data_IF_376203937222
#
_entry.id   IF_376203937222
#
_cell.length_a   1.000
_cell.length_b   1.000
_cell.length_c   1.000
_cell.angle_alpha   90.00
_cell.angle_beta   90.00
_cell.angle_gamma   90.00
#
_symmetry.space_group_name_H-M   'P 1'
#
loop_
_entity.id
_entity.type
_entity.pdbx_description
1 polymer ?
#
# COMPACT_ATOMS: atom_id res chain seq x y z
N UNK A 1 -0.43 -23.22 -5.52
CA UNK A 1 -0.80 -23.38 -4.61
C UNK A 1 0.27 -22.51 -3.20
N UNK A 2 1.05 -22.49 -3.12
CA UNK A 2 2.09 -21.33 -2.23
C UNK A 2 2.38 -20.16 -2.06
N UNK A 3 2.03 -19.33 -3.59
CA UNK A 3 1.45 -18.08 -3.77
C UNK A 3 0.18 -17.21 -3.35
N UNK A 4 -0.72 -18.10 -2.98
CA UNK A 4 -1.99 -18.15 -2.31
C UNK A 4 -2.02 -17.90 -0.99
N UNK A 5 -0.98 -18.81 -0.44
CA UNK A 5 -1.24 -18.87 0.72
C UNK A 5 0.12 -17.51 1.55
N UNK A 6 1.50 -17.81 0.76
CA UNK A 6 2.00 -16.28 0.89
C UNK A 6 1.46 -14.83 0.50
N UNK A 7 0.34 -14.73 -0.09
CA UNK A 7 -0.91 -13.96 -0.61
C UNK A 7 -1.95 -13.28 0.73
N UNK A 8 -2.49 -14.94 1.38
CA UNK A 8 -3.26 -14.78 2.02
C UNK A 8 -2.25 -14.63 3.71
N UNK A 9 -0.98 -15.29 4.06
CA UNK A 9 -0.52 -14.50 4.96
C UNK A 9 0.17 -13.49 5.23
N UNK A 10 0.51 -12.79 3.89
CA UNK A 10 0.85 -11.12 3.96
C UNK A 10 -0.37 -10.47 4.20
N UNK A 11 -1.32 -10.41 3.41
CA UNK A 11 -2.81 -9.74 3.65
C UNK A 11 -3.66 -9.97 4.85
N UNK A 12 -3.87 -11.14 4.64
CA UNK A 12 -5.15 -11.15 5.59
C UNK A 12 -4.70 -12.00 7.04
N UNK A 13 -3.31 -12.54 7.13
CA UNK A 13 -3.12 -12.18 8.76
C UNK A 13 -2.58 -11.05 9.72
N UNK A 14 -2.39 -10.22 8.68
CA UNK A 14 -1.80 -8.81 9.32
C UNK A 14 -3.05 -8.36 9.77
N UNK A 15 -4.44 -8.22 8.66
CA UNK A 15 -5.65 -7.42 8.60
C UNK A 15 -6.36 -8.06 9.77
N UNK A 16 -6.26 -9.04 10.27
CA UNK A 16 -6.70 -10.20 11.37
C UNK A 16 -6.10 -9.63 12.73
N UNK A 17 -5.06 -9.65 12.55
CA UNK A 17 -4.29 -9.29 14.31
C UNK A 17 -3.97 -7.82 14.39
N UNK A 18 -4.08 -6.83 13.51
CA UNK A 18 -4.36 -5.38 13.62
C UNK A 18 -4.75 -4.82 14.78
N UNK A 19 -5.73 -5.61 15.18
CA UNK A 19 -6.79 -4.48 16.39
C UNK A 19 -7.38 -3.37 16.23
N UNK A 20 -7.59 -3.08 14.85
CA UNK A 20 -8.30 -1.65 14.94
C UNK A 20 -7.24 -0.65 14.18
N UNK A 21 -5.51 -1.29 14.48
CA UNK A 21 -5.16 -0.18 13.78
C UNK A 21 -5.32 -0.92 11.75
N UNK A 22 -5.13 0.56 11.38
CA UNK A 22 -5.26 0.50 9.33
C UNK A 22 -3.60 0.21 8.85
N UNK A 23 -3.52 -0.58 7.84
CA UNK A 23 -2.34 -0.30 7.10
C UNK A 23 -2.02 0.64 6.40
N UNK A 24 -1.18 1.52 6.77
CA UNK A 24 -0.92 2.68 6.35
C UNK A 24 -0.71 2.94 4.92
N UNK A 25 0.20 2.31 4.68
CA UNK A 25 0.92 2.57 3.10
C UNK A 25 -0.16 1.66 2.04
N UNK A 26 -1.00 0.81 2.32
CA UNK A 26 -1.77 0.21 1.65
C UNK A 26 -3.09 1.43 1.69
N UNK A 27 -2.91 2.70 2.73
CA UNK A 27 -4.43 2.72 2.57
C UNK A 27 -4.72 4.47 1.88
N UNK A 28 -5.96 4.64 1.17
CA UNK A 28 -6.00 5.53 0.49
C UNK A 28 -5.75 6.79 1.46
N UNK A 29 -5.71 8.25 0.98
CA UNK A 29 -5.61 8.85 1.47
C UNK A 29 -6.98 9.99 2.30
N UNK A 30 -7.70 9.17 1.08
CA UNK A 30 -9.51 9.57 2.04
C UNK A 30 -9.87 9.19 3.30
N UNK A 31 -9.15 7.84 3.19
CA UNK A 31 -9.68 6.38 4.08
C UNK A 31 -8.45 6.92 5.39
N UNK A 32 -7.46 7.30 5.06
CA UNK A 32 -6.47 7.59 6.17
C UNK A 32 -6.70 8.71 7.12
N UNK A 33 -7.45 9.56 6.49
CA UNK A 33 -7.62 10.99 6.88
C UNK A 33 -8.96 11.41 7.55
N UNK A 34 -10.29 10.45 6.75
CA UNK A 34 -11.60 10.92 7.16
C UNK A 34 -12.15 9.33 7.52
N UNK A 35 -11.59 8.25 7.23
CA UNK A 35 -11.82 6.86 8.01
C UNK A 35 -13.30 6.75 7.13
N UNK A 36 -12.77 7.27 5.37
CA UNK A 36 -13.84 6.97 4.53
C UNK A 36 -13.33 5.53 3.75
N UNK A 37 -14.11 4.80 3.51
CA UNK A 37 -13.68 3.18 3.19
C UNK A 37 -14.74 3.16 1.41
N UNK A 38 -14.20 3.33 0.89
CA UNK A 38 -15.17 3.28 -1.11
C UNK A 38 -14.43 2.42 -1.67
N UNK A 39 -15.16 1.98 -2.69
CA UNK A 39 -14.54 0.57 -3.51
C UNK A 39 -13.19 2.05 -4.06
N UNK A 40 -13.20 3.17 -4.24
CA UNK A 40 -12.42 3.92 -4.80
C UNK A 40 -10.78 3.54 -3.89
N UNK A 41 -11.12 3.48 -2.82
CA UNK A 41 -10.12 3.26 -1.45
C UNK A 41 -9.79 1.97 -1.67
N UNK A 42 -10.12 0.60 -2.13
CA UNK A 42 -10.16 -0.59 -2.35
C UNK A 42 -9.20 -0.53 -3.98
N UNK A 43 -9.58 0.57 -4.58
CA UNK A 43 -8.29 0.18 -6.23
C UNK A 43 -7.67 0.96 -5.66
N UNK A 44 -7.22 2.00 -4.82
CA UNK A 44 -5.98 2.41 -4.47
C UNK A 44 -5.08 1.29 -3.42
N UNK A 45 -5.79 0.46 -2.97
CA UNK A 45 -4.79 -0.27 -2.34
C UNK A 45 -4.47 -1.58 -2.92
N UNK A 46 -5.46 -1.56 -4.54
CA UNK A 46 -4.80 -2.59 -5.04
C UNK A 46 -3.72 -1.87 -6.23
N UNK A 47 -3.65 -0.52 -6.31
CA UNK A 47 -2.51 -0.09 -6.83
C UNK A 47 -1.16 -0.01 -5.98
N UNK A 48 -1.29 -0.42 -4.94
CA UNK A 48 -0.02 -0.70 -3.96
C UNK A 48 0.25 -2.02 -4.02
N UNK A 49 -0.97 -3.41 -3.88
CA UNK A 49 -0.13 -4.25 -3.87
C UNK A 49 0.14 -4.90 -5.51
N UNK A 50 -0.18 -3.86 -6.65
CA UNK A 50 0.32 -4.62 -7.60
C UNK A 50 1.97 -3.99 -8.23
N UNK A 51 2.03 -2.90 -7.43
CA UNK A 51 3.35 -2.26 -7.25
C UNK A 51 4.30 -3.06 -6.20
N UNK A 52 4.11 -3.97 -5.49
CA UNK A 52 4.38 -5.17 -4.84
C UNK A 52 5.26 -6.02 -5.35
N UNK A 53 4.00 -6.74 -6.58
CA UNK A 53 4.24 -7.79 -7.53
C UNK A 53 5.22 -7.75 -8.08
N UNK A 54 5.33 -5.92 -8.41
CA UNK A 54 5.87 -5.94 -9.63
C UNK A 54 7.69 -5.79 -9.59
N UNK A 55 7.23 -5.25 -7.98
CA UNK A 55 8.98 -5.35 -6.98
C UNK A 55 9.70 -6.43 -6.13
N UNK A 56 8.96 -7.35 -7.07
CA UNK A 56 8.82 -9.19 -6.11
C UNK A 56 8.74 -8.91 -4.76
N UNK A 57 7.93 -8.24 -3.91
CA UNK A 57 7.71 -7.79 -2.67
C UNK A 57 8.18 -7.10 -1.59
N UNK A 58 9.15 -5.88 -2.71
CA UNK A 58 9.33 -4.84 -2.00
C UNK A 58 8.27 -4.22 -0.65
N UNK A 59 8.74 -3.49 0.51
CA UNK A 59 7.95 -2.59 0.54
C UNK A 59 7.56 -1.58 0.38
N UNK A 60 6.46 -1.00 -0.09
CA UNK A 60 5.48 0.24 -0.34
C UNK A 60 6.53 1.40 -0.29
N UNK A 61 6.61 2.47 -1.00
CA UNK A 61 7.54 3.30 -0.53
C UNK A 61 8.65 3.42 0.13
N UNK A 62 9.75 2.74 -0.41
CA UNK A 62 11.28 2.53 -0.24
C UNK A 62 11.62 3.74 0.04
N UNK A 63 11.86 4.59 -0.46
CA UNK A 63 12.33 6.12 -0.68
C UNK A 63 12.33 6.72 0.66
N UNK A 64 11.32 6.87 1.14
CA UNK A 64 10.60 7.37 2.35
C UNK A 64 11.52 6.53 3.67
N UNK A 65 12.64 7.04 4.05
CA UNK A 65 13.62 6.07 4.84
C UNK A 65 13.11 6.94 6.67
N UNK A 66 12.31 7.41 6.70
CA UNK A 66 11.88 8.36 8.29
C UNK A 66 10.53 7.01 7.94
N UNK A 67 11.06 6.44 8.84
CA UNK A 67 10.41 4.67 8.90
C UNK A 67 8.83 4.65 9.74
N UNK A 68 8.12 4.62 8.64
CA UNK A 68 6.66 3.60 9.05
C UNK A 68 6.00 4.72 9.60
N UNK A 69 5.87 6.40 9.95
CA UNK A 69 5.06 6.96 10.75
C UNK A 69 3.71 7.21 9.71
N UNK A 70 2.93 7.25 10.00
CA UNK A 70 1.45 7.69 9.22
C UNK A 70 1.59 9.34 8.88
N UNK A 71 2.69 10.09 9.81
CA UNK A 71 2.22 11.44 9.05
C UNK A 71 3.20 11.91 7.86
N UNK A 72 4.42 11.07 7.48
CA UNK A 72 4.96 11.20 6.50
C UNK A 72 4.24 10.71 4.95
N UNK A 73 3.48 9.30 5.11
CA UNK A 73 2.84 8.78 4.13
C UNK A 73 2.02 10.27 3.91
N UNK A 74 1.15 10.21 5.12
CA UNK A 74 0.20 11.31 4.25
C UNK A 74 0.76 12.71 3.83
N UNK A 75 1.51 13.13 4.61
CA UNK A 75 2.21 14.07 3.85
C UNK A 75 2.72 14.13 2.68
N UNK A 76 3.35 13.10 2.14
CA UNK A 76 4.12 12.96 0.89
C UNK A 76 2.84 12.58 -0.03
N UNK A 77 1.47 12.02 0.44
CA UNK A 77 0.49 11.67 -0.83
C UNK A 77 -0.13 13.29 -0.93
N UNK A 78 -0.36 14.00 0.15
CA UNK A 78 -0.77 15.48 0.33
C UNK A 78 -0.25 16.19 -0.57
N UNK A 79 1.24 16.26 -0.84
CA UNK A 79 2.11 16.68 -1.93
C UNK A 79 1.64 16.58 -3.36
N UNK A 80 1.10 15.73 -3.16
CA UNK A 80 0.75 14.99 -5.18
C UNK A 80 1.50 13.69 -5.12
N UNK A 81 2.61 13.13 -4.83
CA UNK A 81 3.54 12.14 -4.89
C UNK A 81 2.99 10.87 -5.00
N UNK A 82 3.52 10.02 -6.07
CA UNK A 82 3.62 8.58 -5.98
C UNK A 82 4.81 7.78 -6.15
N UNK A 83 4.77 6.37 -5.53
CA UNK A 83 5.81 5.79 -5.71
C UNK A 83 6.15 6.18 -7.45
N UNK A 84 7.53 5.82 -7.52
CA UNK A 84 8.02 5.95 -9.00
C UNK A 84 7.75 4.09 -9.41
N UNK A 85 7.61 4.35 -10.59
CA UNK A 85 7.15 3.05 -11.20
C UNK A 85 8.52 2.03 -11.18
N UNK A 86 7.63 0.92 -11.08
CA UNK A 86 9.25 -0.40 -11.16
C UNK A 86 9.46 -0.40 -12.33
N UNK A 87 11.17 -1.16 -12.12
CA UNK A 87 12.16 -1.23 -13.88
C UNK A 87 11.48 -2.13 -14.57
N UNK A 88 10.48 -3.33 -13.95
CA UNK A 88 9.97 -4.26 -14.81
C UNK A 88 8.24 -4.09 -15.16
N UNK A 89 8.03 -2.95 -14.97
CA UNK A 89 6.66 -2.71 -15.64
C UNK A 89 6.64 -1.61 -16.40
N UNK A 90 5.79 -2.46 -17.39
CA UNK A 90 5.60 -1.45 -18.73
C UNK A 90 4.66 -0.32 -18.82
N UNK A 91 4.60 1.27 -19.44
CA UNK A 91 4.08 2.15 -19.27
C UNK A 91 2.79 2.16 -19.46
N UNK A 92 1.77 0.93 -19.82
CA UNK A 92 0.76 0.55 -20.51
C UNK A 92 -0.31 0.05 -19.01
N UNK A 93 0.75 -0.18 -17.66
CA UNK A 93 0.11 -0.43 -16.67
C UNK A 93 0.64 0.58 -15.32
#
# INVERSE_FOLDING_TARGET
>A
MYFIYQVYTIIVIPFIIMQGKIPVKWTAPEALENRIFTTKSDVWSFGVVLWELFTYGHSPYPDLHLGQSYDAIVTYLKEGNRMAQPDSCSDEL
#
